data_IF_506342669973
#
_entry.id   IF_506342669973
#
_cell.length_a   1.000
_cell.length_b   1.000
_cell.length_c   1.000
_cell.angle_alpha   90.00
_cell.angle_beta   90.00
_cell.angle_gamma   90.00
#
_symmetry.space_group_name_H-M   'P 1'
#
loop_
_entity.id
_entity.type
_entity.pdbx_description
1 polymer ?
#
# COMPACT_ATOMS: atom_id res chain seq x y z
N UNK A 1 18.33 0.62 -16.17
CA UNK A 1 17.14 1.13 -14.85
C UNK A 1 18.01 1.88 -14.01
N UNK A 2 18.21 3.02 -13.55
CA UNK A 2 19.30 3.31 -12.64
C UNK A 2 18.66 2.78 -11.51
N UNK A 3 19.52 2.58 -10.49
CA UNK A 3 18.85 2.62 -9.11
C UNK A 3 19.08 3.81 -8.53
N UNK A 4 17.97 4.34 -8.13
CA UNK A 4 17.91 5.84 -7.14
C UNK A 4 18.48 5.51 -6.02
N UNK A 5 19.78 6.27 -6.01
CA UNK A 5 20.82 6.35 -4.40
C UNK A 5 19.90 7.26 -3.75
N UNK A 6 19.58 6.91 -1.91
CA UNK A 6 19.12 7.64 -1.16
C UNK A 6 19.84 7.66 -0.51
N UNK A 7 19.88 8.37 0.99
CA UNK A 7 20.21 8.53 2.03
C UNK A 7 19.54 8.12 3.36
N UNK A 8 19.63 7.32 3.62
CA UNK A 8 19.16 5.83 4.43
C UNK A 8 18.49 6.50 5.81
N UNK A 9 17.24 7.16 5.97
CA UNK A 9 16.79 7.43 7.70
C UNK A 9 16.40 6.59 8.16
N UNK A 10 16.02 5.42 7.70
CA UNK A 10 15.46 4.57 8.42
C UNK A 10 15.40 2.91 7.75
N UNK A 11 15.46 2.10 8.47
CA UNK A 11 15.18 0.62 8.45
C UNK A 11 14.57 -0.11 9.34
N UNK A 12 13.44 -0.74 8.80
CA UNK A 12 12.59 -1.37 9.49
C UNK A 12 13.14 -3.00 8.84
N UNK A 13 13.07 -3.72 10.17
CA UNK A 13 13.47 -5.04 9.72
C UNK A 13 12.13 -6.31 10.52
N UNK A 14 11.81 -6.64 9.78
CA UNK A 14 11.18 -8.11 9.96
C UNK A 14 11.32 -9.25 9.38
N UNK A 15 11.11 -10.72 10.51
CA UNK A 15 11.58 -12.29 10.07
C UNK A 15 10.22 -12.76 10.04
N UNK A 16 10.02 -13.76 8.80
CA UNK A 16 9.08 -14.63 8.67
C UNK A 16 9.62 -16.10 8.86
N UNK A 17 8.28 -16.59 9.63
CA UNK A 17 8.94 -18.06 10.11
C UNK A 17 8.20 -18.66 9.20
N UNK A 18 8.48 -19.75 8.79
CA UNK A 18 7.15 -21.05 7.58
C UNK A 18 6.55 -20.27 6.64
N UNK A 19 7.21 -19.34 5.91
CA UNK A 19 6.64 -19.11 4.91
C UNK A 19 5.64 -18.45 4.78
N UNK A 20 4.92 -18.76 4.04
CA UNK A 20 3.11 -17.97 3.62
C UNK A 20 2.20 -18.34 4.88
N UNK A 21 2.67 -19.58 5.61
CA UNK A 21 1.77 -20.53 6.80
C UNK A 21 2.53 -20.28 8.20
N UNK A 22 2.39 -19.34 8.76
CA UNK A 22 3.58 -18.84 9.80
C UNK A 22 3.62 -17.83 10.81
N UNK A 23 4.75 -17.49 11.30
CA UNK A 23 4.08 -16.14 11.54
C UNK A 23 5.27 -14.75 10.92
N UNK A 24 5.03 -13.56 11.32
CA UNK A 24 6.20 -12.19 10.93
C UNK A 24 5.96 -11.79 11.85
N UNK A 25 6.99 -11.32 12.42
CA UNK A 25 7.41 -10.39 13.84
C UNK A 25 8.53 -8.93 12.75
N UNK A 26 8.24 -8.16 13.44
CA UNK A 26 9.36 -7.08 13.76
C UNK A 26 10.40 -6.98 14.65
N UNK A 27 11.63 -6.56 14.69
CA UNK A 27 12.71 -6.83 15.62
C UNK A 27 12.23 -6.01 16.74
N UNK A 28 11.28 -4.70 16.59
CA UNK A 28 11.05 -4.09 17.73
C UNK A 28 9.40 -5.00 18.01
N UNK A 29 8.98 -5.85 17.99
CA UNK A 29 7.81 -6.84 18.22
C UNK A 29 6.53 -5.81 18.00
N UNK A 30 6.39 -4.73 17.44
CA UNK A 30 4.88 -4.01 17.28
C UNK A 30 4.13 -4.33 16.51
N UNK A 31 4.96 -5.29 15.32
CA UNK A 31 3.90 -6.46 14.29
C UNK A 31 4.38 -7.76 14.47
N UNK A 32 3.46 -8.12 15.30
CA UNK A 32 3.40 -10.07 15.52
C UNK A 32 2.21 -10.31 15.11
N UNK A 33 2.37 -11.09 13.83
CA UNK A 33 1.46 -11.85 13.40
C UNK A 33 0.90 -13.01 12.74
N UNK A 34 0.47 -13.99 12.91
CA UNK A 34 0.23 -15.18 11.90
C UNK A 34 -0.07 -14.90 10.85
N UNK A 35 0.38 -15.68 9.58
CA UNK A 35 0.14 -15.01 8.60
C UNK A 35 0.04 -16.98 7.83
N UNK A 36 -1.11 -16.61 7.27
CA UNK A 36 -1.75 -17.81 6.53
C UNK A 36 -1.94 -17.60 4.71
N UNK A 37 -2.26 -18.55 3.15
CA UNK A 37 -3.30 -18.13 2.74
C UNK A 37 -4.44 -18.05 2.63
N UNK A 38 -4.96 -17.09 2.09
CA UNK A 38 -6.48 -17.23 2.14
C UNK A 38 -7.36 -18.39 1.30
N UNK A 39 -8.59 -18.72 1.78
CA UNK A 39 -9.36 -20.00 1.53
C UNK A 39 -9.22 -19.80 0.18
N UNK A 40 -9.53 -18.42 -0.20
CA UNK A 40 -9.61 -18.86 -1.81
C UNK A 40 -8.27 -19.60 -2.57
N UNK A 41 -6.77 -19.26 -2.23
CA UNK A 41 -5.93 -19.57 -2.55
C UNK A 41 -5.42 -21.43 -1.66
N UNK A 42 -6.53 -21.90 -1.00
CA UNK A 42 -6.50 -23.01 -0.85
C UNK A 42 -6.16 -23.21 0.72
N UNK A 43 -6.10 -21.65 1.41
CA UNK A 43 -5.08 -22.18 2.77
C UNK A 43 -6.44 -21.94 4.01
N UNK A 44 -6.06 -21.80 5.21
CA UNK A 44 -6.79 -21.66 6.23
C UNK A 44 -7.95 -20.66 6.23
N UNK A 45 -6.98 -19.48 5.97
CA UNK A 45 -7.16 -18.01 6.46
C UNK A 45 -7.62 -17.71 7.80
N UNK A 46 -6.76 -18.11 8.66
CA UNK A 46 -6.70 -18.40 9.93
C UNK A 46 -6.27 -16.87 10.14
N UNK A 47 -4.88 -16.40 9.85
CA UNK A 47 -4.12 -14.72 9.92
C UNK A 47 -4.38 -13.90 8.53
N UNK A 48 -3.30 -13.16 8.91
CA UNK A 48 -3.36 -12.27 7.93
C UNK A 48 -2.53 -13.05 6.80
N UNK A 49 -2.44 -11.96 5.45
CA UNK A 49 -1.54 -12.28 4.29
C UNK A 49 -0.39 -11.74 4.00
N UNK A 50 0.17 -11.42 3.12
CA UNK A 50 1.06 -10.91 2.35
C UNK A 50 0.50 -9.77 1.69
N UNK A 51 -1.22 -10.16 0.87
CA UNK A 51 -1.48 -9.22 0.02
C UNK A 51 -2.23 -8.18 1.18
N UNK A 52 -2.87 -8.56 1.91
CA UNK A 52 -3.53 -7.90 3.23
C UNK A 52 -2.06 -6.94 4.52
N UNK A 53 -1.06 -7.43 4.37
CA UNK A 53 -0.15 -6.51 4.49
C UNK A 53 0.60 -5.75 3.57
N UNK A 54 0.43 -5.62 2.41
CA UNK A 54 0.97 -5.13 1.47
C UNK A 54 -0.23 -4.34 1.47
N UNK A 55 -1.45 -4.34 1.25
CA UNK A 55 -2.29 -3.44 1.62
C UNK A 55 -2.38 -2.33 2.43
N UNK A 56 -2.52 -2.56 3.72
CA UNK A 56 -2.26 -2.32 5.21
C UNK A 56 -0.85 -0.85 5.14
N UNK A 57 0.34 -1.45 4.34
CA UNK A 57 1.39 -0.79 3.85
C UNK A 57 1.27 0.32 3.00
N UNK A 58 0.14 0.17 1.78
CA UNK A 58 0.22 0.51 0.98
C UNK A 58 -1.00 1.68 1.46
N UNK A 59 -1.59 1.64 1.86
CA UNK A 59 -2.97 3.04 2.36
C UNK A 59 -2.57 3.40 3.38
N UNK A 60 -1.77 3.14 4.15
CA UNK A 60 -0.83 4.60 4.96
C UNK A 60 0.09 4.93 4.40
N UNK A 61 0.82 4.75 3.72
CA UNK A 61 1.81 5.35 2.99
C UNK A 61 1.55 6.33 2.10
N UNK A 62 0.54 5.73 1.45
CA UNK A 62 -0.67 7.01 0.51
C UNK A 62 -1.43 7.64 1.41
N UNK A 63 -1.69 7.83 2.58
CA UNK A 63 -3.04 8.40 3.41
C UNK A 63 -1.17 9.34 3.99
N UNK A 64 -0.58 9.38 3.98
CA UNK A 64 0.57 9.94 4.81
C UNK A 64 1.10 11.29 4.07
N UNK A 65 1.46 10.82 2.06
CA UNK A 65 1.77 11.09 1.15
C UNK A 65 0.44 12.16 0.86
N UNK A 66 -0.78 11.94 0.78
CA UNK A 66 -1.96 12.92 0.91
C UNK A 66 -1.56 13.51 1.91
N UNK A 67 -1.63 13.66 3.04
CA UNK A 67 -0.88 14.47 4.26
C UNK A 67 -0.38 15.54 3.61
N UNK A 68 1.19 14.99 3.15
CA UNK A 68 2.24 16.01 2.57
C UNK A 68 1.62 17.54 1.27
N UNK A 69 0.96 16.07 0.61
CA UNK A 69 0.59 17.13 -0.42
C UNK A 69 -0.42 18.20 -0.51
N UNK A 70 -1.57 17.53 0.87
CA UNK A 70 -2.68 18.62 1.51
C UNK A 70 -2.17 19.94 2.30
N UNK A 71 -1.18 19.70 2.90
CA UNK A 71 -0.47 20.75 3.28
C UNK A 71 0.20 21.94 2.21
N UNK A 72 0.94 21.31 1.34
CA UNK A 72 1.48 22.34 0.21
C UNK A 72 0.58 23.33 -0.31
N UNK A 73 -0.92 22.80 -1.00
CA UNK A 73 -2.00 22.77 -1.52
C UNK A 73 -2.62 23.86 -0.29
N UNK A 74 -2.48 23.87 0.34
CA UNK A 74 -3.28 24.28 1.94
C UNK A 74 -5.02 23.89 1.73
N UNK A 75 -5.45 22.53 1.52
CA UNK A 75 -6.41 21.93 1.69
C UNK A 75 -6.78 21.35 2.83
N UNK A 76 -7.76 21.51 2.90
CA UNK A 76 -8.52 20.40 4.27
C UNK A 76 -9.20 19.28 3.95
N UNK A 77 -8.47 18.19 4.52
CA UNK A 77 -8.04 16.46 4.02
C UNK A 77 -8.58 16.05 5.64
N UNK A 78 -9.17 16.73 6.85
CA UNK A 78 -9.75 16.52 8.01
C UNK A 78 -11.00 15.34 7.54
N UNK A 79 -10.66 14.00 8.36
CA UNK A 79 -11.28 12.87 8.00
C UNK A 79 -10.89 12.24 6.77
N UNK A 80 -10.37 12.69 6.15
CA UNK A 80 -9.82 11.79 4.90
C UNK A 80 -9.63 10.67 5.59
N UNK A 81 -9.88 9.24 4.36
CA UNK A 81 -9.67 7.94 4.65
C UNK A 81 -9.01 7.20 3.06
N UNK A 82 -8.06 6.67 3.40
CA UNK A 82 -7.40 5.71 2.22
C UNK A 82 -7.49 4.50 2.11
N UNK A 83 -8.02 3.38 1.31
CA UNK A 83 -8.67 2.13 1.02
C UNK A 83 -7.19 1.38 -0.28
N UNK A 84 -6.76 0.93 0.18
CA UNK A 84 -6.22 0.23 -0.88
C UNK A 84 -6.62 -1.32 -0.89
N UNK A 85 -7.31 -1.69 -2.15
CA UNK A 85 -7.47 -3.30 -2.35
C UNK A 85 -6.66 -3.55 -3.18
N UNK A 86 -5.96 -4.86 -2.84
CA UNK A 86 -4.71 -5.69 -3.14
C UNK A 86 -5.12 -7.01 -3.89
N UNK A 87 -4.78 -7.07 -5.24
CA UNK A 87 -5.81 -8.10 -5.73
C UNK A 87 -4.19 -9.09 -6.30
N UNK A 88 -3.75 -10.22 -6.23
CA UNK A 88 -3.11 -11.22 -6.66
C UNK A 88 -3.66 -12.25 -7.83
N UNK A 89 -2.71 -12.67 -8.90
CA UNK A 89 -3.20 -13.49 -9.89
C UNK A 89 -2.22 -14.05 -10.70
N UNK A 90 -2.16 -15.02 -11.62
CA UNK A 90 -1.14 -15.30 -12.75
C UNK A 90 -0.94 -14.42 -13.35
N UNK A 91 0.23 -14.18 -13.47
CA UNK A 91 0.96 -13.33 -15.45
C UNK A 91 0.75 -14.47 -16.84
N UNK A 92 0.52 -13.95 -17.29
CA UNK A 92 0.99 -14.68 -18.39
C UNK A 92 2.19 -15.35 -18.80
N UNK A 93 3.31 -15.07 -17.97
CA UNK A 93 4.72 -15.60 -17.94
C UNK A 93 5.12 -16.97 -16.46
N UNK A 94 3.92 -17.35 -16.17
CA UNK A 94 3.75 -18.01 -15.24
C UNK A 94 4.25 -18.18 -14.10
N UNK A 95 4.00 -16.91 -13.41
CA UNK A 95 4.43 -16.19 -11.73
C UNK A 95 3.19 -16.04 -11.19
N UNK A 96 3.29 -14.96 -10.35
CA UNK A 96 2.51 -14.03 -9.68
C UNK A 96 2.57 -12.71 -9.94
N UNK A 97 1.32 -12.53 -10.43
CA UNK A 97 1.37 -10.44 -10.39
C UNK A 97 0.58 -9.62 -9.39
N UNK A 98 0.60 -8.29 -9.31
CA UNK A 98 -0.18 -7.95 -8.09
C UNK A 98 -0.60 -6.27 -8.88
N UNK A 99 -2.06 -6.61 -8.47
CA UNK A 99 -2.76 -5.05 -8.83
C UNK A 99 -3.50 -4.16 -7.59
N UNK A 100 -3.47 -3.03 -7.93
CA UNK A 100 -3.87 -2.10 -6.95
C UNK A 100 -4.58 -1.44 -7.04
N UNK A 101 -6.08 -1.12 -6.34
CA UNK A 101 -6.50 -0.07 -6.57
C UNK A 101 -6.91 0.81 -4.97
N UNK A 102 -6.47 2.20 -5.61
CA UNK A 102 -6.57 3.02 -4.22
C UNK A 102 -7.80 3.73 -4.55
N UNK A 103 -8.56 3.90 -3.52
CA UNK A 103 -9.83 4.70 -3.53
C UNK A 103 -9.51 5.38 -1.98
N UNK A 104 -9.03 7.13 -1.96
CA UNK A 104 -9.62 8.17 -1.19
C UNK A 104 -11.10 8.75 -1.12
N UNK A 105 -11.27 8.67 0.27
CA UNK A 105 -12.21 9.59 0.84
C UNK A 105 -11.95 11.20 0.91
N UNK A 106 -12.12 12.14 1.04
CA UNK A 106 -11.73 13.36 1.47
C UNK A 106 -12.82 14.61 1.57
N UNK A 107 -13.99 14.31 2.72
CA UNK A 107 -15.05 14.99 2.78
C UNK A 107 -15.34 16.38 2.38
N UNK A 108 -13.99 17.19 2.64
CA UNK A 108 -13.97 18.75 2.87
C UNK A 108 -12.99 19.12 1.75
N UNK A 109 -13.19 18.53 0.64
CA UNK A 109 -12.72 19.17 -1.05
C UNK A 109 -13.83 18.96 -1.94
N UNK A 110 -13.77 19.60 -2.95
CA UNK A 110 -14.72 19.29 -4.23
C UNK A 110 -14.17 17.94 -4.81
N UNK A 111 -14.69 17.15 -5.46
CA UNK A 111 -14.36 15.83 -5.92
C UNK A 111 -13.10 16.45 -7.46
N UNK A 112 -12.96 17.83 -7.98
CA UNK A 112 -12.06 17.46 -9.09
C UNK A 112 -10.25 17.99 -7.58
N UNK A 113 -10.51 18.85 -6.68
CA UNK A 113 -9.74 18.92 -6.20
C UNK A 113 -9.41 17.80 -5.16
N UNK A 114 -9.74 17.00 -4.56
CA UNK A 114 -9.61 15.36 -4.15
C UNK A 114 -8.54 14.80 -5.35
N UNK A 115 -9.22 14.63 -6.62
CA UNK A 115 -8.51 14.02 -7.67
C UNK A 115 -6.83 14.40 -7.79
N UNK A 116 -6.85 15.86 -7.88
CA UNK A 116 -5.64 16.35 -8.05
C UNK A 116 -5.00 16.25 -7.21
N UNK A 117 -5.27 16.28 -5.85
CA UNK A 117 -4.23 16.24 -4.47
C UNK A 117 -4.11 14.22 -4.59
N UNK A 118 -4.80 13.33 -4.73
CA UNK A 118 -4.46 12.15 -4.91
C UNK A 118 -3.75 11.86 -5.88
N UNK A 119 -3.66 12.82 -7.06
CA UNK A 119 -2.55 12.04 -8.29
C UNK A 119 -1.21 12.47 -8.20
N UNK A 120 -1.57 14.03 -7.10
CA UNK A 120 -0.41 14.54 -6.56
C UNK A 120 0.47 13.77 -5.59
N UNK A 121 -0.33 13.43 -4.50
CA UNK A 121 -0.16 12.26 -3.47
C UNK A 121 0.28 10.78 -4.28
N UNK A 122 0.44 10.39 -5.32
CA UNK A 122 0.71 9.43 -5.90
C UNK A 122 2.08 9.01 -6.71
N UNK A 123 2.60 10.61 -6.99
CA UNK A 123 3.80 10.90 -7.60
C UNK A 123 5.09 11.14 -6.28
N UNK A 124 4.71 11.19 -5.17
CA UNK A 124 5.81 11.67 -4.05
C UNK A 124 5.32 10.25 -2.81
N UNK A 125 4.18 9.63 -2.81
CA UNK A 125 4.10 8.51 -1.82
C UNK A 125 5.41 7.32 -2.36
N UNK A 126 6.15 6.70 -1.46
CA UNK A 126 7.27 5.63 -1.41
C UNK A 126 6.51 4.87 -2.30
N UNK A 127 5.45 4.08 -1.54
CA UNK A 127 4.91 2.61 -2.36
C UNK A 127 4.87 3.15 -3.61
N UNK A 128 3.99 3.93 -4.26
CA UNK A 128 3.74 4.27 -5.74
C UNK A 128 5.23 4.13 -6.71
N UNK A 129 6.34 4.51 -6.01
CA UNK A 129 7.30 5.62 -6.88
C UNK A 129 8.04 3.61 -7.07
N UNK A 130 8.03 2.63 -5.83
CA UNK A 130 8.34 1.67 -6.29
C UNK A 130 7.74 0.71 -6.49
N UNK A 131 6.51 0.73 -7.47
CA UNK A 131 5.20 -0.01 -7.65
C UNK A 131 5.17 0.78 -8.93
N UNK A 132 5.64 1.49 -9.11
CA UNK A 132 5.38 2.37 -10.77
C UNK A 132 6.62 1.59 -11.84
N UNK A 133 5.52 1.08 -12.65
CA UNK A 133 5.73 0.41 -14.35
C UNK A 133 5.93 -0.90 -13.92
N UNK A 134 5.81 -1.54 -12.92
CA UNK A 134 5.86 -3.01 -12.39
C UNK A 134 4.28 -3.46 -12.43
N UNK A 135 3.43 -2.96 -11.59
CA UNK A 135 1.93 -3.02 -10.93
C UNK A 135 0.81 -1.95 -11.64
N UNK A 136 -0.14 -2.43 -11.90
CA UNK A 136 -1.31 -1.83 -12.39
C UNK A 136 -2.03 -1.01 -11.23
N UNK A 137 -1.90 0.08 -10.95
CA UNK A 137 -2.09 0.82 -9.94
C UNK A 137 -3.46 2.13 -10.22
N UNK A 138 -4.29 1.79 -9.66
CA UNK A 138 -6.02 2.37 -10.86
C UNK A 138 -5.92 3.67 -8.86
N UNK A 139 -6.66 4.27 -9.36
CA UNK A 139 -6.86 5.90 -8.35
C UNK A 139 -8.14 6.39 -8.84
N UNK A 140 -8.99 6.53 -7.30
CA UNK A 140 -10.43 6.61 -7.54
C UNK A 140 -10.75 8.10 -6.41
N UNK A 141 -11.55 9.01 -5.88
CA UNK A 141 -12.29 9.06 -5.08
C UNK A 141 -13.44 8.97 -5.23
N UNK A 142 -13.82 8.12 -3.56
CA UNK A 142 -15.18 8.29 -3.31
C UNK A 142 -16.18 8.62 -2.65
#
# INVERSE_FOLDING_TARGET
MTIQKIDVAYTAVATAENGRDGRVSSDDGQLDVVVNPPKAMGGSGAGTNPEQLFAAGYSACFQGALGVVARQEKADISGSTVTASVSIGKTEAGGFGLEVAISASIPNVDAATAQALIEKAHQVCPYSNATRGNIKVELSVA
#
